data_IF_741636058460
#
_entry.id   IF_741636058460
#
_cell.length_a   1.000
_cell.length_b   1.000
_cell.length_c   1.000
_cell.angle_alpha   90.00
_cell.angle_beta   90.00
_cell.angle_gamma   90.00
#
_symmetry.space_group_name_H-M   'P 1'
#
loop_
_entity.id
_entity.type
_entity.pdbx_description
1 polymer ?
#
# COMPACT_ATOMS: atom_id res chain seq x y z
N UNK A 1 0.75 27.52 -0.27
CA UNK A 1 1.50 26.81 0.77
C UNK A 1 0.76 25.61 1.25
N UNK A 2 1.99 24.47 1.53
CA UNK A 2 1.50 23.22 1.21
C UNK A 2 0.64 22.91 2.89
N UNK A 3 -0.28 22.84 2.92
CA UNK A 3 -1.13 22.28 4.71
C UNK A 3 -1.18 21.03 4.54
N UNK A 4 -0.18 20.58 5.49
CA UNK A 4 -0.14 18.95 5.57
C UNK A 4 -1.29 18.79 7.45
N UNK A 5 -2.31 18.12 7.22
CA UNK A 5 -3.02 18.05 8.25
C UNK A 5 -2.68 16.53 9.18
N UNK A 6 -2.56 16.22 9.82
CA UNK A 6 -2.04 15.13 10.82
C UNK A 6 -3.76 15.49 11.18
N UNK A 7 -3.97 13.74 11.51
CA UNK A 7 -5.02 12.92 11.89
C UNK A 7 -6.29 12.42 11.23
N UNK A 8 -6.82 11.34 11.32
CA UNK A 8 -7.84 10.24 11.05
C UNK A 8 -9.34 10.87 10.55
N UNK A 9 -9.06 12.35 9.84
CA UNK A 9 -10.35 12.96 9.38
C UNK A 9 -10.58 12.46 7.90
N UNK A 10 -11.88 11.57 7.62
CA UNK A 10 -11.40 11.46 5.75
C UNK A 10 -12.48 12.53 5.58
N UNK A 11 -12.13 12.51 4.00
CA UNK A 11 -12.83 13.92 3.34
C UNK A 11 -13.83 13.66 3.16
N UNK A 12 -14.80 15.20 4.04
CA UNK A 12 -16.08 14.92 3.99
C UNK A 12 -16.92 14.95 2.63
N UNK A 13 -16.57 14.78 1.43
CA UNK A 13 -16.64 14.63 0.27
C UNK A 13 -17.00 13.40 -0.38
N UNK A 14 -16.51 12.54 0.09
CA UNK A 14 -16.48 11.39 -0.44
C UNK A 14 -17.83 10.53 -0.03
N UNK A 15 -18.33 10.33 -1.28
CA UNK A 15 -19.71 9.35 -1.03
C UNK A 15 -19.37 7.89 -0.60
N UNK A 16 -20.05 7.11 0.72
CA UNK A 16 -19.95 5.97 0.96
C UNK A 16 -20.33 5.06 -0.51
N UNK A 17 -19.20 3.90 -0.68
CA UNK A 17 -19.43 2.88 -1.27
C UNK A 17 -20.17 1.45 -0.61
N UNK A 18 -21.10 0.87 -1.64
CA UNK A 18 -21.52 -0.08 -0.77
C UNK A 18 -20.45 -1.50 -0.07
N UNK A 19 -20.31 -2.14 0.49
CA UNK A 19 -19.78 -3.12 1.35
C UNK A 19 -19.07 -4.16 0.02
N UNK A 20 -19.93 -4.53 -1.19
CA UNK A 20 -19.64 -5.58 -1.86
C UNK A 20 -18.18 -5.08 -2.62
N UNK A 21 -18.25 -3.53 -3.29
CA UNK A 21 -17.58 -2.98 -3.92
C UNK A 21 -16.16 -2.67 -3.15
N UNK A 22 -16.53 -2.75 -1.46
CA UNK A 22 -14.88 -2.49 -0.93
C UNK A 22 -14.21 -4.05 -0.71
N UNK A 23 -15.44 -5.22 -0.73
CA UNK A 23 -14.63 -6.64 -0.75
C UNK A 23 -13.90 -6.88 -2.14
N UNK A 24 -14.60 -6.54 -2.84
CA UNK A 24 -14.27 -6.72 -4.27
C UNK A 24 -12.85 -5.77 -4.33
N UNK A 25 -12.11 -4.81 -4.05
CA UNK A 25 -11.23 -3.74 -4.14
C UNK A 25 -10.31 -4.59 -3.41
N UNK A 26 -11.17 -5.26 -2.17
CA UNK A 26 -9.92 -6.06 -1.42
C UNK A 26 -9.28 -7.03 -1.73
N UNK A 27 -10.15 -7.93 -2.28
CA UNK A 27 -9.86 -9.11 -3.36
C UNK A 27 -8.26 -8.66 -4.77
N UNK A 28 -8.64 -7.48 -5.31
CA UNK A 28 -7.81 -7.49 -5.94
C UNK A 28 -6.60 -6.73 -6.00
N UNK A 29 -6.41 -5.88 -4.62
CA UNK A 29 -5.69 -5.45 -4.22
C UNK A 29 -4.55 -6.87 -3.17
N UNK A 30 -5.05 -7.93 -3.06
CA UNK A 30 -4.53 -8.87 -2.47
C UNK A 30 -3.66 -9.69 -3.44
N UNK A 31 -4.82 -9.74 -4.95
CA UNK A 31 -3.97 -10.53 -6.11
C UNK A 31 -3.13 -9.33 -6.63
N UNK A 32 -3.09 -8.27 -6.57
CA UNK A 32 -2.21 -7.13 -7.36
C UNK A 32 -0.90 -7.49 -6.49
N UNK A 33 -0.72 -7.14 -5.20
CA UNK A 33 0.16 -7.40 -4.21
C UNK A 33 0.79 -8.74 -4.73
N UNK A 34 0.08 -9.76 -4.36
CA UNK A 34 0.78 -11.35 -4.74
C UNK A 34 1.36 -11.38 -6.26
N UNK A 35 0.66 -11.03 -6.96
CA UNK A 35 1.30 -11.35 -8.73
C UNK A 35 2.35 -10.14 -8.72
N UNK A 36 2.62 -9.30 -8.16
CA UNK A 36 3.59 -8.10 -8.70
C UNK A 36 4.93 -8.26 -7.10
N UNK A 37 5.03 -8.52 -6.23
CA UNK A 37 6.09 -9.13 -5.34
C UNK A 37 6.55 -10.38 -6.05
N UNK A 38 8.33 -9.84 -6.47
CA UNK A 38 8.83 -10.70 -7.17
C UNK A 38 9.94 -11.77 -6.29
N UNK A 39 9.63 -13.41 -6.44
CA UNK A 39 10.22 -14.37 -6.16
C UNK A 39 12.63 -14.06 -6.32
N UNK A 40 12.40 -13.04 -6.78
CA UNK A 40 14.01 -12.74 -7.27
C UNK A 40 14.98 -12.72 -6.14
N UNK A 41 16.05 -13.21 -5.78
CA UNK A 41 17.19 -12.88 -4.94
C UNK A 41 17.94 -11.67 -5.02
N UNK A 42 17.65 -11.13 -6.45
CA UNK A 42 18.03 -9.90 -6.62
C UNK A 42 17.06 -8.40 -5.73
N UNK A 43 15.80 -8.98 -5.86
CA UNK A 43 14.29 -7.89 -4.97
C UNK A 43 14.67 -8.15 -4.55
N UNK A 44 15.42 -8.87 -3.53
CA UNK A 44 15.63 -8.67 -1.80
C UNK A 44 15.84 -7.17 -1.38
N UNK A 45 14.56 -6.88 -0.58
CA UNK A 45 14.78 -5.01 -0.65
C UNK A 45 13.34 -4.71 -1.03
N UNK A 46 13.77 -2.80 -1.17
CA UNK A 46 12.57 -2.41 -1.90
C UNK A 46 12.03 -2.52 -2.59
N UNK A 47 10.35 -3.29 -2.59
CA UNK A 47 9.32 -3.16 -3.13
C UNK A 47 8.22 -2.50 -3.35
N UNK A 48 7.80 -2.32 -4.64
CA UNK A 48 6.51 -1.56 -4.83
C UNK A 48 5.69 -1.57 -5.46
N UNK A 49 4.40 -1.75 -5.55
CA UNK A 49 3.28 -2.49 -6.32
C UNK A 49 2.22 -0.92 -6.54
N UNK A 50 1.60 -0.52 -7.54
CA UNK A 50 1.27 0.02 -7.85
C UNK A 50 0.06 -0.08 -9.27
N UNK A 51 -0.69 0.49 -9.04
CA UNK A 51 -2.34 -0.04 -9.99
C UNK A 51 -3.55 1.12 -9.42
N UNK A 52 -4.11 1.04 -10.67
CA UNK A 52 -5.39 1.94 -10.50
C UNK A 52 -6.63 1.87 -9.48
N UNK A 53 -6.62 2.79 -9.02
CA UNK A 53 -7.14 3.10 -7.83
C UNK A 53 -8.15 4.27 -7.08
N UNK A 54 -9.66 3.97 -7.19
CA UNK A 54 -10.55 5.49 -6.90
C UNK A 54 -10.24 5.75 -5.28
N UNK A 55 -10.63 7.29 -5.46
CA UNK A 55 -10.34 8.02 -3.89
C UNK A 55 -11.43 7.60 -2.97
N UNK A 56 -12.73 7.23 -3.69
CA UNK A 56 -13.39 6.30 -2.44
C UNK A 56 -13.19 5.03 -2.14
N UNK A 57 -12.65 4.06 -3.26
CA UNK A 57 -12.25 2.25 -2.84
C UNK A 57 -11.12 2.75 -1.49
N UNK A 58 -9.86 3.66 -1.82
CA UNK A 58 -8.86 4.02 -0.57
C UNK A 58 -9.32 4.24 0.74
N UNK A 59 -10.36 5.36 0.50
CA UNK A 59 -10.65 5.50 1.66
C UNK A 59 -11.84 4.89 2.27
N UNK A 60 -12.11 4.13 1.67
CA UNK A 60 -13.35 2.94 2.23
C UNK A 60 -13.07 2.28 2.92
N UNK A 61 -11.56 1.84 2.63
CA UNK A 61 -11.16 0.65 3.04
C UNK A 61 -9.88 0.74 4.09
N UNK A 62 -8.66 1.94 3.29
CA UNK A 62 -7.45 2.29 4.17
C UNK A 62 -7.48 3.74 4.77
N UNK A 63 -8.86 4.25 5.14
CA UNK A 63 -9.38 5.67 4.95
C UNK A 63 -9.29 5.81 6.60
N UNK A 64 -9.38 5.07 7.44
CA UNK A 64 -9.48 4.97 8.88
C UNK A 64 -7.74 5.01 9.59
N UNK A 65 -6.72 4.96 8.74
CA UNK A 65 -5.80 4.80 8.94
C UNK A 65 -4.54 5.54 8.51
N UNK A 66 -5.25 6.85 8.00
CA UNK A 66 -4.27 7.76 7.58
C UNK A 66 -3.86 8.42 8.41
N UNK A 67 -2.19 8.32 8.23
CA UNK A 67 -0.49 8.69 8.80
C UNK A 67 -0.98 10.34 8.72
N UNK A 68 -1.15 10.84 7.12
CA UNK A 68 -1.31 12.02 6.80
C UNK A 68 -1.75 12.20 5.62
N UNK A 69 -2.31 13.29 5.03
CA UNK A 69 -3.24 13.87 3.94
C UNK A 69 -2.99 15.02 3.77
N UNK A 70 -2.97 15.86 2.09
CA UNK A 70 -2.91 16.65 1.12
C UNK A 70 -3.81 16.93 0.22
N UNK A 71 -4.88 17.77 0.93
CA UNK A 71 -5.99 17.95 -0.18
C UNK A 71 -5.73 18.80 -0.95
N UNK A 72 -4.88 19.41 -1.06
CA UNK A 72 -4.39 20.57 -2.24
C UNK A 72 -3.34 19.70 -3.52
N UNK A 73 -3.01 18.57 -2.19
CA UNK A 73 -2.28 17.76 -3.60
C UNK A 73 -2.91 16.14 -4.00
N UNK A 74 -4.41 16.32 -3.92
CA UNK A 74 -4.64 14.77 -3.54
C UNK A 74 -4.22 13.71 -3.43
N UNK A 75 -3.65 13.95 -2.41
CA UNK A 75 -2.44 12.76 -1.58
C UNK A 75 -2.92 12.29 -0.13
N UNK A 76 -3.10 10.99 -0.34
CA UNK A 76 -2.97 9.89 1.38
C UNK A 76 -1.92 9.07 1.40
N UNK A 77 -1.55 9.14 2.88
CA UNK A 77 -0.64 8.51 3.24
C UNK A 77 -1.27 7.33 4.80
N UNK A 78 -0.43 6.26 4.43
CA UNK A 78 -0.83 5.03 5.72
C UNK A 78 0.42 4.13 5.82
N UNK A 79 1.23 4.62 7.17
CA UNK A 79 2.21 3.75 7.04
C UNK A 79 2.23 2.35 8.56
N UNK A 80 2.51 1.44 7.85
CA UNK A 80 2.19 0.24 9.06
C UNK A 80 3.69 -0.29 9.49
N UNK A 81 3.84 -0.65 10.80
CA UNK A 81 5.38 -0.86 11.06
C UNK A 81 5.15 -1.45 12.07
N UNK A 82 6.57 -2.31 12.97
CA UNK A 82 6.33 -3.08 13.63
C UNK A 82 5.74 -4.17 13.38
N UNK A 83 5.83 -5.12 14.81
CA UNK A 83 5.37 -6.58 14.56
C UNK A 83 4.06 -6.70 14.43
N UNK A 84 2.56 -6.03 14.93
CA UNK A 84 1.48 -6.43 14.41
C UNK A 84 1.42 -5.65 12.98
N UNK A 85 2.27 -5.13 12.48
CA UNK A 85 1.96 -4.33 10.56
C UNK A 85 1.21 -5.38 9.81
N UNK A 86 1.96 -7.01 9.92
CA UNK A 86 1.21 -7.71 8.95
C UNK A 86 -0.06 -8.25 9.61
N UNK A 87 -0.56 -8.38 10.72
CA UNK A 87 -1.61 -8.57 11.13
C UNK A 87 -2.96 -7.72 11.16
N UNK A 88 -2.34 -6.57 11.03
CA UNK A 88 -3.03 -4.97 11.08
C UNK A 88 -3.78 -5.02 9.79
N UNK A 89 -2.96 -4.85 8.82
CA UNK A 89 -3.04 -5.49 7.21
C UNK A 89 -4.14 -6.24 6.86
N UNK A 90 -3.40 -7.48 7.57
CA UNK A 90 -4.73 -8.69 7.40
C UNK A 90 -6.26 -8.13 7.61
N UNK A 91 -6.30 -7.58 8.83
CA UNK A 91 -7.41 -7.20 9.80
C UNK A 91 -8.48 -6.23 8.55
N UNK A 92 -7.42 -5.26 8.03
CA UNK A 92 -8.23 -4.07 7.24
C UNK A 92 -8.68 -4.79 5.76
N UNK A 93 -7.53 -5.87 5.34
CA UNK A 93 -8.27 -6.36 4.08
C UNK A 93 -9.04 -7.67 4.35
N UNK A 94 -9.54 -7.78 5.55
CA UNK A 94 -10.13 -9.31 6.15
C UNK A 94 -9.15 -10.66 5.77
N UNK A 95 -8.56 -10.40 5.32
CA UNK A 95 -7.64 -11.89 4.69
C UNK A 95 -6.51 -12.28 5.50
N UNK A 96 -6.22 -12.88 6.44
CA UNK A 96 -4.72 -13.91 7.04
C UNK A 96 -4.06 -13.74 6.11
N UNK A 97 -4.22 -13.97 4.85
CA UNK A 97 -3.13 -14.48 3.94
C UNK A 97 -2.33 -13.48 2.92
N UNK A 98 -2.93 -12.61 3.08
CA UNK A 98 -2.90 -11.46 2.04
C UNK A 98 -1.28 -11.16 1.94
N UNK A 99 -0.47 -11.35 2.71
CA UNK A 99 1.17 -11.20 2.36
C UNK A 99 1.98 -12.70 2.23
N UNK A 100 0.81 -13.52 1.77
CA UNK A 100 1.60 -15.02 1.18
C UNK A 100 1.15 -14.92 -0.26
N UNK A 101 1.96 -15.40 -0.99
CA UNK A 101 2.33 -15.93 -2.29
C UNK A 101 2.72 -17.33 -2.44
N UNK A 102 2.01 -17.74 -3.15
CA UNK A 102 1.97 -19.46 -3.07
C UNK A 102 2.20 -19.43 -4.59
N UNK A 103 3.27 -20.30 -4.92
CA UNK A 103 3.13 -20.90 -6.43
C UNK A 103 3.09 -22.02 -6.75
N UNK A 104 3.30 -23.14 -7.91
CA UNK A 104 2.60 -24.11 -8.42
C UNK A 104 3.44 -25.00 -7.97
N UNK A 105 4.15 -25.36 -7.69
CA UNK A 105 5.24 -26.15 -6.35
C UNK A 105 5.44 -26.31 -5.33
N UNK A 106 4.30 -25.25 -4.40
CA UNK A 106 4.16 -25.19 -3.13
C UNK A 106 5.37 -24.52 -2.71
N UNK A 107 6.60 -23.58 -3.31
CA UNK A 107 6.89 -22.68 -3.08
C UNK A 107 6.07 -21.12 -2.47
N UNK A 108 6.59 -20.73 -1.24
CA UNK A 108 5.81 -19.39 -0.60
C UNK A 108 7.09 -18.50 -0.35
N UNK A 109 6.13 -16.97 -0.50
CA UNK A 109 7.04 -15.57 -1.08
C UNK A 109 5.92 -15.22 0.32
N UNK A 110 6.83 -14.23 1.43
CA UNK A 110 6.06 -13.59 2.54
C UNK A 110 6.69 -12.17 2.29
N UNK A 111 5.84 -11.38 2.67
CA UNK A 111 6.11 -9.54 2.91
C UNK A 111 6.35 -9.70 4.56
N UNK A 112 7.46 -9.52 4.83
CA UNK A 112 8.37 -9.24 6.00
C UNK A 112 7.95 -7.88 6.67
N UNK A 113 7.62 -7.20 7.38
CA UNK A 113 7.22 -5.85 7.97
C UNK A 113 7.92 -5.58 9.34
N UNK A 114 8.24 -6.85 9.85
CA UNK A 114 9.37 -6.66 11.25
C UNK A 114 10.28 -7.92 11.44
N UNK A 115 10.86 -7.97 11.61
CA UNK A 115 12.06 -8.85 12.45
C UNK A 115 13.02 -8.80 13.41
N UNK A 116 12.40 -9.30 14.35
CA UNK A 116 13.16 -9.86 15.49
C UNK A 116 14.72 -10.89 15.33
N UNK A 117 14.87 -11.18 14.11
CA UNK A 117 16.04 -12.23 14.01
C UNK A 117 17.04 -10.99 13.62
N UNK A 118 18.37 -11.56 14.34
CA UNK A 118 19.94 -10.59 14.27
C UNK A 118 20.19 -10.99 12.78
N UNK A 119 19.97 -11.75 12.06
CA UNK A 119 20.44 -12.10 10.84
C UNK A 119 19.87 -11.06 9.65
N UNK A 120 18.79 -11.52 9.56
CA UNK A 120 17.60 -10.28 8.88
C UNK A 120 17.92 -8.80 9.57
N UNK A 121 18.27 -8.49 10.76
CA UNK A 121 18.78 -7.24 10.82
C UNK A 121 20.40 -6.85 10.35
N UNK A 122 21.05 -7.75 10.39
CA UNK A 122 22.87 -7.76 9.83
C UNK A 122 22.70 -7.42 8.41
N UNK A 123 22.02 -8.33 7.81
CA UNK A 123 21.51 -7.58 6.42
C UNK A 123 21.35 -6.08 6.19
N UNK A 124 21.04 -5.48 7.09
CA UNK A 124 20.44 -4.51 6.66
C UNK A 124 21.79 -3.26 7.50
N UNK A 125 22.28 -3.49 7.96
CA UNK A 125 23.61 -2.35 9.11
C UNK A 125 24.40 -1.92 7.23
N UNK A 126 24.36 -2.68 6.21
CA UNK A 126 25.55 -2.15 5.13
C UNK A 126 24.82 -1.26 4.23
N UNK A 127 24.04 -0.47 4.82
CA UNK A 127 22.73 0.49 3.84
C UNK A 127 22.07 1.42 4.99
N UNK A 128 22.49 3.20 4.53
CA UNK A 128 21.81 3.69 5.41
C UNK A 128 19.79 3.31 4.90
N UNK A 129 19.38 2.67 5.55
CA UNK A 129 18.18 1.97 5.80
C UNK A 129 17.19 2.39 5.99
N UNK A 130 15.40 2.80 5.39
CA UNK A 130 14.76 3.58 6.03
C UNK A 130 14.16 2.09 6.59
N UNK A 131 13.13 2.83 7.90
CA UNK A 131 12.71 1.36 8.72
C UNK A 131 11.97 0.43 7.73
N UNK A 132 12.24 -0.38 8.25
CA UNK A 132 11.19 -1.61 7.61
C UNK A 132 9.49 -0.87 8.07
N UNK A 133 8.62 -0.85 6.81
CA UNK A 133 7.52 -0.31 7.06
C UNK A 133 6.69 -0.59 5.40
N UNK A 134 5.53 -0.85 6.01
CA UNK A 134 4.59 -0.79 4.54
C UNK A 134 4.00 0.78 4.22
N UNK A 135 4.55 1.36 3.64
CA UNK A 135 3.83 2.46 3.24
C UNK A 135 2.82 2.65 1.80
N UNK A 136 1.60 2.99 2.15
CA UNK A 136 0.59 3.12 1.49
C UNK A 136 0.45 4.55 1.27
N UNK A 137 -0.04 4.23 -0.46
CA UNK A 137 -0.14 6.46 -0.63
C UNK A 137 -1.24 6.19 -1.92
N UNK A 138 -2.18 7.14 -1.80
CA UNK A 138 -3.04 7.49 -2.79
C UNK A 138 -2.85 8.85 -3.18
N UNK A 139 -2.57 8.81 -4.87
CA UNK A 139 -2.28 10.35 -5.86
C UNK A 139 -3.34 10.32 -6.88
N UNK A 140 -3.72 11.40 -6.98
CA UNK A 140 -4.46 11.51 -8.22
C UNK A 140 -3.61 12.71 -9.12
N UNK A 141 -3.05 12.23 -9.93
CA UNK A 141 -2.26 12.96 -11.31
C UNK A 141 -2.62 13.08 -12.70
N UNK A 142 -2.46 14.68 -12.77
CA UNK A 142 -2.89 14.82 -14.77
C UNK A 142 -1.67 14.01 -15.29
N UNK A 143 -2.58 13.21 -16.07
CA UNK A 143 -1.54 12.85 -17.22
C UNK A 143 -1.66 13.49 -18.49
N UNK A 144 -0.99 14.09 -19.27
CA UNK A 144 -0.69 14.38 -20.87
C UNK A 144 -0.69 12.91 -21.54
N UNK A 145 -1.51 13.05 -22.47
CA UNK A 145 -1.47 11.22 -23.71
C UNK A 145 -0.41 12.46 -24.68
N UNK A 146 -0.21 11.37 -25.79
CA UNK A 146 0.39 12.03 -26.59
C UNK A 146 0.27 13.15 -27.87
N UNK A 147 -1.45 13.35 -27.57
CA UNK A 147 -2.11 14.82 -28.42
C UNK A 147 -2.30 15.80 -27.33
N UNK A 148 -1.59 15.77 -26.12
CA UNK A 148 -1.60 16.80 -25.16
C UNK A 148 -3.11 17.00 -24.80
N UNK A 149 -4.06 15.91 -24.67
CA UNK A 149 -4.97 16.04 -23.63
C UNK A 149 -5.07 15.58 -22.61
N UNK A 150 -5.51 16.04 -21.78
CA UNK A 150 -5.59 16.29 -19.92
C UNK A 150 -6.14 15.10 -19.65
N UNK A 151 -6.21 13.84 -18.98
CA UNK A 151 -6.82 13.49 -18.14
C UNK A 151 -6.35 13.00 -16.98
N UNK A 152 -7.28 12.84 -16.23
CA UNK A 152 -7.15 12.08 -14.69
C UNK A 152 -6.78 11.21 -14.40
N UNK A 153 -5.45 10.88 -13.40
CA UNK A 153 -5.67 9.13 -12.85
C UNK A 153 -4.98 9.00 -11.71
N UNK A 154 -6.28 8.09 -10.79
CA UNK A 154 -5.50 7.83 -9.35
C UNK A 154 -5.34 6.22 -9.26
N UNK A 155 -4.11 6.40 -8.51
CA UNK A 155 -3.16 5.41 -8.31
C UNK A 155 -3.37 5.10 -6.85
N UNK A 156 -3.35 3.95 -6.19
CA UNK A 156 -2.55 3.24 -4.76
C UNK A 156 -1.35 2.81 -5.20
N UNK A 157 -0.36 3.42 -3.93
CA UNK A 157 1.28 2.34 -4.51
C UNK A 157 1.40 2.00 -2.90
N UNK A 158 1.70 0.61 -2.71
CA UNK A 158 2.19 0.09 -2.06
C UNK A 158 3.80 0.18 -1.91
N UNK A 159 4.75 0.83 -1.11
CA UNK A 159 5.88 0.60 -0.67
C UNK A 159 6.42 -0.36 0.25
N UNK A 160 7.01 -1.65 0.11
CA UNK A 160 7.77 -2.33 1.29
C UNK A 160 8.98 -2.00 1.19
N UNK A 161 8.94 -1.41 2.22
CA UNK A 161 10.80 -0.81 2.69
C UNK A 161 11.45 -1.57 3.36
#
# INVERSE_FOLDING_TARGET
MNQYYNYNIPPKHITPLPQEALDEFKNILIYTIQKQLKNHIKNVGLQSVKFTCLESLFVGVIGNYLTRYSPSRKWYQCIFKGENAIELVGQILERTNWSVRSYLYGQQTNVILFSSNSAINELKKNKKQKPIELRIEWEQCMIKDATNQISIAEYIMMHFL
#
